data_IF_854457498051
#
_entry.id   IF_854457498051
#
_cell.length_a   1.000
_cell.length_b   1.000
_cell.length_c   1.000
_cell.angle_alpha   90.00
_cell.angle_beta   90.00
_cell.angle_gamma   90.00
#
_symmetry.space_group_name_H-M   'P 1'
#
loop_
_entity.id
_entity.type
_entity.pdbx_description
1 polymer ?
#
# COMPACT_ATOMS: atom_id res chain seq x y z
N UNK A 1 -35.65 15.97 -37.26
CA UNK A 1 -34.90 14.58 -38.19
C UNK A 1 -33.37 14.48 -38.18
N UNK A 2 -32.71 13.51 -37.34
CA UNK A 2 -31.28 13.23 -36.98
C UNK A 2 -30.52 14.22 -36.52
N UNK A 3 -30.44 14.58 -35.15
CA UNK A 3 -29.46 13.47 -34.33
C UNK A 3 -27.70 13.83 -34.75
N UNK A 4 -27.28 14.55 -33.66
CA UNK A 4 -25.99 14.70 -33.65
C UNK A 4 -25.09 14.54 -32.10
N UNK A 5 -25.33 13.80 -31.25
CA UNK A 5 -24.94 13.86 -29.87
C UNK A 5 -23.23 13.93 -30.24
N UNK A 6 -22.76 15.11 -29.09
CA UNK A 6 -21.65 15.44 -28.57
C UNK A 6 -21.31 15.64 -27.33
N UNK A 7 -20.70 14.28 -26.77
CA UNK A 7 -20.49 14.14 -25.79
C UNK A 7 -19.49 15.37 -25.18
N UNK A 8 -19.89 16.73 -24.68
CA UNK A 8 -18.51 17.53 -24.01
C UNK A 8 -19.03 16.91 -22.36
N UNK A 9 -17.47 16.09 -22.00
CA UNK A 9 -17.64 15.95 -20.68
C UNK A 9 -17.23 17.55 -19.90
N UNK A 10 -18.02 17.75 -19.19
CA UNK A 10 -18.27 18.98 -18.56
C UNK A 10 -17.22 18.78 -17.35
N UNK A 11 -15.72 19.29 -17.52
CA UNK A 11 -14.74 19.95 -16.51
C UNK A 11 -15.26 20.83 -15.51
N UNK A 12 -16.27 20.59 -14.57
CA UNK A 12 -16.36 21.26 -13.75
C UNK A 12 -15.04 21.82 -12.83
N UNK A 13 -15.71 22.78 -12.39
CA UNK A 13 -14.35 23.40 -11.38
C UNK A 13 -14.32 22.75 -9.77
N UNK A 14 -13.37 22.11 -9.65
CA UNK A 14 -12.66 22.08 -8.08
C UNK A 14 -11.92 22.75 -7.42
N UNK A 15 -12.37 23.86 -6.61
CA UNK A 15 -11.27 25.00 -6.16
C UNK A 15 -10.03 24.27 -5.82
N UNK A 16 -9.49 24.75 -6.19
CA UNK A 16 -7.61 24.78 -5.34
C UNK A 16 -7.37 24.70 -3.74
N UNK A 17 -7.75 24.04 -2.80
CA UNK A 17 -7.40 24.24 -1.85
C UNK A 17 -7.77 22.66 -1.01
N UNK A 18 -7.20 21.93 -2.16
CA UNK A 18 -7.33 20.64 -1.12
C UNK A 18 -6.07 19.65 -1.77
N UNK A 19 -4.93 20.67 -1.92
CA UNK A 19 -3.63 20.19 -2.24
C UNK A 19 -2.90 19.92 -1.12
N UNK A 20 -3.33 18.73 -0.01
CA UNK A 20 -2.86 18.36 0.89
C UNK A 20 -1.69 17.08 -0.09
N UNK A 21 -0.93 17.29 -0.09
CA UNK A 21 0.56 16.16 -1.00
C UNK A 21 0.10 14.97 -0.23
N UNK A 22 -0.25 13.91 -1.65
CA UNK A 22 0.00 12.67 -0.94
C UNK A 22 1.15 12.44 -0.06
N UNK A 23 1.37 12.65 1.25
CA UNK A 23 2.39 12.22 2.02
C UNK A 23 3.18 11.33 1.24
N UNK A 24 4.36 11.92 1.08
CA UNK A 24 5.54 11.12 0.46
C UNK A 24 6.39 9.68 1.61
N UNK A 25 5.77 8.79 1.26
CA UNK A 25 6.99 7.74 2.01
C UNK A 25 7.60 8.42 3.24
N UNK A 26 7.53 8.02 4.32
CA UNK A 26 9.12 8.29 4.91
C UNK A 26 10.29 6.94 4.57
N UNK A 27 11.34 7.48 3.13
CA UNK A 27 11.95 6.75 2.79
C UNK A 27 12.91 7.84 2.12
N UNK A 28 14.22 7.37 1.96
CA UNK A 28 15.64 8.73 1.65
C UNK A 28 14.98 8.10 -0.03
N UNK A 29 14.75 9.40 -0.51
CA UNK A 29 14.92 9.71 -2.09
C UNK A 29 16.48 10.01 -2.57
N UNK A 30 17.17 8.84 -3.06
CA UNK A 30 17.87 8.99 -4.21
C UNK A 30 17.28 7.95 -5.37
N UNK A 31 16.67 8.41 -6.37
CA UNK A 31 15.63 7.90 -7.31
C UNK A 31 16.56 6.86 -7.21
N UNK A 32 15.45 5.19 -7.36
CA UNK A 32 16.00 4.09 -7.76
C UNK A 32 17.13 3.50 -9.42
N UNK A 33 17.92 3.86 -9.42
CA UNK A 33 19.08 4.17 -10.40
C UNK A 33 18.88 3.54 -11.39
N UNK A 34 18.41 1.98 -10.78
CA UNK A 34 18.54 0.35 -11.77
C UNK A 34 17.47 -0.14 -10.82
N UNK A 35 16.86 0.08 -10.03
CA UNK A 35 16.01 -1.12 -10.12
C UNK A 35 14.32 0.33 -9.39
N UNK A 36 13.64 -1.10 -9.57
CA UNK A 36 12.32 -0.86 -9.41
C UNK A 36 11.94 -0.55 -8.03
N UNK A 37 10.91 0.72 -8.14
CA UNK A 37 10.50 1.12 -6.38
C UNK A 37 9.40 0.56 -6.09
N UNK A 38 9.49 -0.08 -4.93
CA UNK A 38 8.58 -1.21 -4.37
C UNK A 38 7.88 -0.18 -3.07
N UNK A 39 6.82 -0.16 -3.04
CA UNK A 39 5.78 0.52 -2.20
C UNK A 39 4.90 -0.50 -1.47
N UNK A 40 5.27 -0.28 0.13
CA UNK A 40 3.94 -0.88 0.60
C UNK A 40 3.19 -0.08 1.89
N UNK A 41 1.72 -0.13 1.56
CA UNK A 41 1.00 0.69 2.03
C UNK A 41 0.15 -0.15 2.74
N UNK A 42 -0.04 0.74 3.88
CA UNK A 42 -1.04 -0.37 5.53
C UNK A 42 -2.32 1.18 5.31
N UNK A 43 -3.42 0.51 5.36
CA UNK A 43 -4.64 1.55 5.85
C UNK A 43 -5.31 0.97 7.08
N UNK A 44 -5.05 1.65 7.91
CA UNK A 44 -6.12 1.75 9.43
C UNK A 44 -7.42 2.07 8.83
N UNK A 45 -8.16 0.75 10.08
CA UNK A 45 -9.39 1.31 10.49
C UNK A 45 -9.53 1.02 11.27
N UNK A 46 -8.96 1.12 12.47
CA UNK A 46 -8.73 1.22 13.77
C UNK A 46 -8.15 2.11 14.29
N UNK A 47 -8.73 2.91 15.43
CA UNK A 47 -8.21 3.48 16.21
C UNK A 47 -6.56 3.35 17.19
N UNK A 48 -5.86 4.05 16.77
CA UNK A 48 -4.86 3.43 18.32
C UNK A 48 -4.11 2.48 17.66
N UNK A 49 -3.93 2.31 16.80
CA UNK A 49 -3.23 1.26 15.94
C UNK A 49 -1.47 1.32 16.26
N UNK A 50 -0.64 0.54 16.61
CA UNK A 50 1.00 0.84 16.67
C UNK A 50 1.33 -0.44 16.04
N UNK A 51 2.13 0.01 14.76
CA UNK A 51 2.98 -1.00 14.14
C UNK A 51 4.20 -0.38 14.25
N UNK A 52 5.08 -1.68 14.47
CA UNK A 52 6.49 -1.52 14.43
C UNK A 52 7.32 -2.64 13.19
N UNK A 53 7.72 -1.85 12.00
CA UNK A 53 8.33 -2.07 11.15
C UNK A 53 9.26 -2.68 10.86
N UNK A 54 10.16 -3.41 10.65
CA UNK A 54 11.80 -3.80 10.06
C UNK A 54 11.61 -4.62 8.94
N UNK A 55 13.03 -4.32 7.93
CA UNK A 55 13.61 -5.32 7.49
C UNK A 55 14.88 -5.59 8.02
N UNK A 56 15.85 -6.69 7.48
CA UNK A 56 17.16 -6.93 7.85
C UNK A 56 18.47 -5.96 8.26
N UNK A 57 17.86 -4.64 7.52
CA UNK A 57 18.71 -3.74 7.60
C UNK A 57 18.09 -2.44 7.89
N UNK A 58 17.11 -2.42 8.01
CA UNK A 58 16.10 -0.90 8.21
C UNK A 58 15.47 -1.42 9.65
N UNK A 59 15.31 -0.70 10.35
CA UNK A 59 14.33 -0.45 11.45
C UNK A 59 13.43 1.00 11.19
N UNK A 60 12.15 0.67 10.87
CA UNK A 60 11.40 2.11 10.33
C UNK A 60 10.84 2.29 12.39
N UNK A 61 10.77 2.34 13.37
CA UNK A 61 10.85 2.02 14.75
C UNK A 61 9.06 1.91 14.85
N UNK A 62 8.38 2.57 15.50
CA UNK A 62 7.13 2.65 16.32
C UNK A 62 6.29 3.63 15.55
N UNK A 63 4.87 3.48 15.39
CA UNK A 63 4.42 4.44 14.28
C UNK A 63 2.86 3.96 14.74
N UNK A 64 2.21 5.01 15.05
CA UNK A 64 0.83 5.07 15.57
C UNK A 64 -0.03 5.75 14.50
N UNK A 65 -1.16 5.18 13.70
CA UNK A 65 -2.31 5.38 13.07
C UNK A 65 -3.82 5.60 13.64
N UNK A 66 -4.52 5.68 13.38
CA UNK A 66 -5.51 6.27 13.69
C UNK A 66 -6.48 5.57 12.67
N UNK A 67 -7.76 5.38 12.77
CA UNK A 67 -8.48 5.01 11.87
C UNK A 67 -8.78 5.63 10.38
N UNK A 68 -8.49 5.93 9.39
CA UNK A 68 -8.45 6.28 8.25
C UNK A 68 -7.07 6.83 7.46
N UNK A 69 -6.13 6.90 8.60
CA UNK A 69 -4.80 7.16 8.47
C UNK A 69 -4.24 5.92 7.49
N UNK A 70 -2.80 6.66 7.17
CA UNK A 70 -2.03 5.47 5.91
C UNK A 70 -0.82 5.13 6.75
N UNK A 71 -0.01 4.13 6.81
CA UNK A 71 1.33 4.19 7.00
C UNK A 71 1.68 3.51 5.38
N UNK A 72 3.22 4.40 4.83
CA UNK A 72 3.86 3.50 3.52
C UNK A 72 5.24 3.00 4.48
N UNK A 73 5.66 2.15 3.47
CA UNK A 73 7.39 1.83 3.05
C UNK A 73 7.28 1.98 1.75
N UNK A 74 8.84 2.89 1.49
CA UNK A 74 9.28 2.65 0.18
C UNK A 74 10.49 2.38 0.12
N UNK A 75 11.49 1.51 -1.08
CA UNK A 75 12.21 0.81 -1.00
C UNK A 75 12.69 0.85 -2.60
N UNK A 76 14.16 0.57 -2.65
CA UNK A 76 14.29 -0.10 -3.77
C UNK A 76 14.94 -1.46 -3.58
N UNK A 77 14.87 -2.56 -4.07
CA UNK A 77 15.02 -3.71 -3.93
C UNK A 77 16.61 -3.95 -3.97
N UNK A 78 17.44 -4.98 -2.73
CA UNK A 78 18.50 -5.01 -3.08
C UNK A 78 19.41 -5.98 -4.16
N UNK A 79 20.72 -5.71 -4.68
CA UNK A 79 21.02 -6.42 -5.59
C UNK A 79 20.86 -8.34 -5.59
N UNK A 80 20.97 -7.85 -4.01
CA UNK A 80 20.86 -10.08 -4.30
C UNK A 80 19.44 -10.20 -4.07
N UNK A 81 18.22 -9.19 -4.11
CA UNK A 81 16.84 -9.53 -4.10
C UNK A 81 15.95 -10.46 -3.22
N UNK A 82 16.97 -10.52 -1.67
CA UNK A 82 16.42 -10.41 -0.58
C UNK A 82 15.43 -9.71 0.17
N UNK A 83 15.23 -8.96 -0.38
CA UNK A 83 14.04 -7.80 0.36
C UNK A 83 13.22 -8.14 1.34
N UNK A 84 12.93 -7.83 2.35
CA UNK A 84 12.06 -8.39 2.88
C UNK A 84 11.25 -7.67 4.14
N UNK A 85 9.92 -6.75 4.66
CA UNK A 85 9.93 -6.03 5.62
C UNK A 85 8.69 -7.06 6.11
N UNK A 86 8.66 -7.31 7.83
CA UNK A 86 7.39 -7.87 8.51
C UNK A 86 7.46 -6.31 9.08
N UNK A 87 6.33 -6.58 10.01
CA UNK A 87 5.62 -5.72 10.89
C UNK A 87 4.81 -6.14 11.91
N UNK A 88 4.92 -5.97 13.00
CA UNK A 88 4.63 -6.15 14.56
C UNK A 88 3.13 -5.27 14.58
N UNK A 89 1.86 -5.94 14.09
CA UNK A 89 1.32 -4.99 14.67
C UNK A 89 0.08 -4.99 16.07
N UNK A 90 -0.13 -3.92 16.67
CA UNK A 90 -0.24 -4.28 18.07
C UNK A 90 -2.00 -3.13 18.23
N UNK A 91 -3.07 -3.78 18.77
CA UNK A 91 -4.26 -2.79 18.91
C UNK A 91 -5.02 -3.74 19.99
N UNK A 92 -5.48 -2.47 20.59
CA UNK A 92 -5.66 -2.97 22.46
C UNK A 92 -4.99 -3.89 22.95
N UNK A 93 -5.14 -5.45 23.43
CA UNK A 93 -4.59 -6.59 23.63
C UNK A 93 -3.87 -7.69 22.63
N UNK A 94 -4.23 -7.12 21.73
CA UNK A 94 -4.47 -8.07 20.31
C UNK A 94 -2.83 -7.71 19.60
N UNK A 95 -2.25 -8.64 19.40
CA UNK A 95 -0.95 -8.19 18.67
C UNK A 95 -1.20 -9.37 16.91
N UNK A 96 -0.46 -9.13 16.17
CA UNK A 96 0.00 -10.00 14.90
C UNK A 96 1.44 -9.19 14.76
N UNK A 97 2.47 -10.66 14.08
CA UNK A 97 3.12 -10.46 13.65
C UNK A 97 3.42 -11.24 11.90
N UNK A 98 3.56 -10.55 10.69
CA UNK A 98 3.79 -11.09 9.60
C UNK A 98 4.85 -10.27 8.65
N UNK A 99 4.98 -10.55 7.58
CA UNK A 99 5.70 -9.90 6.50
C UNK A 99 4.67 -9.38 5.34
N UNK A 100 4.84 -8.47 6.04
CA UNK A 100 3.95 -7.18 4.77
C UNK A 100 4.62 -7.42 3.20
N UNK A 101 5.85 -7.20 2.85
CA UNK A 101 6.30 -7.45 1.85
C UNK A 101 7.40 -8.56 1.69
N UNK A 102 7.53 -9.83 0.96
CA UNK A 102 8.90 -10.24 1.10
C UNK A 102 9.13 -9.95 -1.00
N UNK A 103 10.12 -10.59 -1.09
CA UNK A 103 11.13 -10.35 -2.95
C UNK A 103 10.41 -11.70 -3.28
N UNK A 104 10.56 -13.00 -2.75
CA UNK A 104 10.23 -14.45 -3.21
C UNK A 104 8.69 -13.72 -3.39
N UNK A 105 8.26 -13.21 -2.64
CA UNK A 105 6.15 -13.13 -3.35
C UNK A 105 6.21 -12.72 -4.01
N UNK A 106 7.17 -11.54 -4.55
CA UNK A 106 6.89 -10.51 -5.66
C UNK A 106 5.81 -10.58 -6.91
N UNK A 107 5.64 -11.96 -7.43
CA UNK A 107 4.88 -12.91 -8.30
C UNK A 107 3.58 -13.16 -7.85
N UNK A 108 3.49 -13.57 -6.29
CA UNK A 108 1.96 -13.18 -5.75
C UNK A 108 1.47 -12.79 -6.53
N UNK A 109 0.25 -13.12 -7.49
CA UNK A 109 -0.70 -11.54 -7.51
C UNK A 109 -1.46 -11.41 -6.59
N UNK A 110 -1.99 -12.64 -4.96
CA UNK A 110 -2.37 -12.11 -4.16
C UNK A 110 -1.78 -11.60 -2.65
N UNK A 111 -0.15 -10.95 -3.16
CA UNK A 111 0.84 -10.22 -2.52
C UNK A 111 1.14 -8.78 -2.96
N UNK A 112 1.72 -8.60 -4.22
CA UNK A 112 1.91 -7.24 -4.60
C UNK A 112 1.90 -7.50 -5.96
N UNK A 113 1.56 -6.11 -6.48
CA UNK A 113 1.44 -6.16 -7.71
C UNK A 113 1.96 -5.07 -9.09
N UNK A 114 2.75 -5.34 -9.85
CA UNK A 114 3.25 -3.87 -10.97
C UNK A 114 2.12 -3.26 -11.54
N UNK A 115 2.49 -1.75 -11.14
CA UNK A 115 1.64 -0.92 -11.72
C UNK A 115 1.84 -0.58 -12.91
N UNK A 116 0.85 -0.77 -13.72
CA UNK A 116 1.33 -0.79 -15.39
C UNK A 116 1.74 0.63 -16.16
N UNK A 117 1.83 1.60 -15.11
CA UNK A 117 2.42 3.02 -15.57
C UNK A 117 3.83 3.34 -15.51
N UNK A 118 4.41 2.57 -14.47
CA UNK A 118 5.75 3.28 -13.86
C UNK A 118 6.57 1.89 -13.68
N UNK A 119 6.66 0.65 -13.94
CA UNK A 119 6.94 -0.11 -13.21
C UNK A 119 7.34 -0.56 -12.13
N UNK A 120 6.72 0.57 -11.04
CA UNK A 120 6.36 0.27 -9.81
C UNK A 120 5.96 -0.81 -9.21
N UNK A 121 6.27 -1.26 -8.00
CA UNK A 121 5.13 -2.59 -7.45
C UNK A 121 4.78 -2.20 -6.26
N UNK A 122 3.55 -2.18 -6.00
CA UNK A 122 2.95 -1.89 -4.84
C UNK A 122 1.76 -2.91 -4.27
N UNK A 123 1.88 -2.55 -2.96
CA UNK A 123 1.35 -4.34 -1.99
C UNK A 123 0.50 -3.27 -1.46
N UNK A 124 -0.63 -3.06 -1.10
CA UNK A 124 -1.54 -2.50 0.00
C UNK A 124 -2.34 -3.52 0.99
N UNK A 125 -2.19 -3.33 2.15
CA UNK A 125 -2.67 -3.81 3.26
C UNK A 125 -3.62 -3.05 4.50
N UNK A 126 -4.67 -3.85 4.83
CA UNK A 126 -5.90 -2.99 5.40
C UNK A 126 -6.04 -3.80 6.58
N UNK A 127 -5.89 -2.92 7.71
CA UNK A 127 -6.13 -3.24 9.31
C UNK A 127 -7.48 -2.87 9.69
N UNK A 128 -8.23 -4.15 9.95
CA UNK A 128 -9.93 -4.13 10.88
C UNK A 128 -9.19 -4.75 11.70
N UNK A 129 -11.03 -4.09 12.60
CA UNK A 129 -11.01 -4.92 13.88
C UNK A 129 -11.24 -6.67 14.18
N UNK A 130 -11.45 -7.35 12.81
CA UNK A 130 -12.13 -8.27 12.79
C UNK A 130 -10.30 -9.37 12.02
N UNK A 131 -9.27 -8.11 11.68
CA UNK A 131 -8.07 -9.16 10.75
C UNK A 131 -7.45 -8.14 9.97
N UNK A 132 -6.77 -8.89 8.92
CA UNK A 132 -5.90 -8.10 7.81
C UNK A 132 -6.14 -8.36 6.63
N UNK A 133 -6.02 -7.26 5.79
CA UNK A 133 -6.76 -7.93 4.11
C UNK A 133 -5.82 -7.32 3.66
N UNK A 134 -5.62 -7.94 2.50
CA UNK A 134 -4.52 -7.53 1.16
C UNK A 134 -5.23 -6.95 0.08
N UNK A 135 -5.04 -6.24 -0.85
CA UNK A 135 -5.63 -5.50 -2.18
C UNK A 135 -5.44 -6.67 -3.00
N UNK A 136 -6.38 -7.10 -3.76
CA UNK A 136 -5.98 -7.86 -5.11
C UNK A 136 -6.46 -7.05 -6.37
N UNK A 137 -5.39 -6.91 -7.35
CA UNK A 137 -5.80 -5.94 -8.46
C UNK A 137 -7.23 -6.98 -8.94
N UNK A 138 -7.99 -5.81 -9.82
CA UNK A 138 -9.12 -6.18 -11.02
C UNK A 138 -8.01 -6.81 -11.93
N UNK A 139 -8.71 -7.91 -12.28
CA UNK A 139 -8.36 -8.35 -13.52
C UNK A 139 -8.49 -7.33 -14.99
N UNK A 140 -8.36 -7.50 -16.25
CA UNK A 140 -8.94 -6.76 -17.08
C UNK A 140 -10.30 -6.24 -17.33
N UNK A 141 -10.74 -5.29 -17.01
CA UNK A 141 -12.02 -4.99 -17.29
C UNK A 141 -12.75 -4.86 -15.93
N UNK A 142 -12.10 -4.82 -14.61
CA UNK A 142 -12.75 -4.49 -13.05
C UNK A 142 -11.83 -2.86 -12.50
N UNK A 143 -12.56 -2.41 -12.02
CA UNK A 143 -12.30 -0.35 -11.79
C UNK A 143 -11.93 -0.43 -10.36
N UNK A 144 -11.99 -1.63 -9.59
CA UNK A 144 -11.83 -1.77 -8.15
C UNK A 144 -11.08 -2.82 -7.50
N UNK A 145 -10.34 -2.36 -6.54
CA UNK A 145 -9.90 -3.07 -5.47
C UNK A 145 -10.73 -4.10 -5.00
N UNK A 146 -10.01 -5.49 -4.88
CA UNK A 146 -10.65 -6.63 -4.17
C UNK A 146 -10.20 -6.96 -2.74
N UNK A 147 -10.70 -6.88 -1.77
CA UNK A 147 -9.85 -7.10 -0.45
C UNK A 147 -10.00 -8.15 0.09
N UNK A 148 -8.68 -9.25 0.62
CA UNK A 148 -8.94 -10.88 0.62
C UNK A 148 -8.53 -10.76 2.32
N UNK A 149 -9.08 -11.21 2.86
CA UNK A 149 -9.11 -11.83 4.33
C UNK A 149 -7.41 -12.38 4.23
N UNK A 150 -6.10 -12.30 4.99
CA UNK A 150 -5.34 -13.01 5.27
C UNK A 150 -4.86 -13.61 6.30
N UNK A 151 -5.09 -12.69 7.51
CA UNK A 151 -5.27 -12.97 8.73
C UNK A 151 -5.92 -12.72 9.22
N UNK A 152 -6.39 -13.29 10.76
CA UNK A 152 -6.65 -13.16 11.74
C UNK A 152 -5.72 -12.21 12.56
N UNK A 153 -6.23 -11.70 13.75
CA UNK A 153 -5.44 -11.39 15.01
C UNK A 153 -5.09 -12.76 15.74
N UNK A 154 -3.82 -12.48 16.60
CA UNK A 154 -4.02 -13.59 17.51
C UNK A 154 -4.74 -13.07 19.13
#
# INVERSE_FOLDING_TARGET
>A
MIISLNYQFVYADAAAEDLQMMNMPKGKINGCLYNKLHIVMIDSRVNNLRLHCKSGDDDLGDVWRNAGEEFSISFCLNIWKTTLYFCHFYWESKQKVFDVYAMERGNDPDYCYTSQFFGQVECRWMVKDDGFYIARYPGPGQTSLTWIKRFDWD
#
